data_IF_583093352082
#
_entry.id   IF_583093352082
#
_cell.length_a   1.000
_cell.length_b   1.000
_cell.length_c   1.000
_cell.angle_alpha   90.00
_cell.angle_beta   90.00
_cell.angle_gamma   90.00
#
_symmetry.space_group_name_H-M   'P 1'
#
loop_
_entity.id
_entity.type
_entity.pdbx_description
1 polymer ?
#
# COMPACT_ATOMS: atom_id res chain seq x y z
N UNK A 1 7.19 -9.28 -5.65
CA UNK A 1 7.25 -8.03 -6.06
C UNK A 1 7.11 -7.86 -7.74
N UNK A 2 7.14 -8.88 -8.78
CA UNK A 2 6.82 -8.65 -10.06
C UNK A 2 5.25 -8.59 -10.12
N UNK A 3 4.17 -9.32 -9.04
CA UNK A 3 3.06 -9.30 -9.30
C UNK A 3 2.57 -7.75 -8.70
N UNK A 4 3.01 -7.28 -7.48
CA UNK A 4 2.46 -5.86 -7.16
C UNK A 4 2.80 -4.39 -8.03
N UNK A 5 3.96 -4.99 -8.77
CA UNK A 5 4.49 -4.09 -9.73
C UNK A 5 3.56 -4.11 -11.13
N UNK A 6 2.94 -5.05 -11.34
CA UNK A 6 2.42 -5.34 -12.55
C UNK A 6 0.53 -4.85 -12.19
N UNK A 7 0.12 -5.19 -11.10
CA UNK A 7 -0.85 -4.53 -10.75
C UNK A 7 -0.95 -2.82 -10.71
N UNK A 8 -0.06 -2.52 -9.26
CA UNK A 8 0.26 -0.98 -9.68
C UNK A 8 0.50 -0.14 -11.08
N UNK A 9 1.24 -0.68 -12.17
CA UNK A 9 1.10 0.00 -13.25
C UNK A 9 -0.52 -0.21 -13.92
N UNK A 10 -1.20 -1.81 -13.85
CA UNK A 10 -2.02 -1.45 -14.48
C UNK A 10 -3.16 -0.56 -14.10
N UNK A 11 -2.80 -0.02 -12.37
CA UNK A 11 -3.73 1.06 -11.58
C UNK A 11 -3.75 2.27 -12.31
N UNK A 12 -2.45 2.66 -12.86
CA UNK A 12 -1.93 4.03 -13.36
C UNK A 12 -2.20 3.54 -14.90
N UNK A 13 -2.56 2.86 -15.60
CA UNK A 13 -2.77 2.42 -16.72
C UNK A 13 -4.18 2.83 -17.30
N UNK A 14 -5.56 2.58 -15.93
CA UNK A 14 -7.18 3.05 -16.04
C UNK A 14 -6.64 4.77 -16.03
N UNK A 15 -5.46 5.09 -15.72
CA UNK A 15 -5.81 6.58 -15.22
C UNK A 15 -6.76 7.27 -16.48
N UNK A 16 -6.24 7.39 -17.92
CA UNK A 16 -6.82 8.12 -18.34
C UNK A 16 -8.22 7.40 -18.88
N UNK A 17 -8.98 6.77 -18.01
CA UNK A 17 -10.50 6.07 -17.81
C UNK A 17 -10.95 6.57 -17.27
N UNK A 18 -10.36 7.43 -16.49
CA UNK A 18 -11.25 8.34 -14.82
C UNK A 18 -11.48 9.67 -15.25
N UNK A 19 -12.64 10.11 -14.98
CA UNK A 19 -13.21 11.35 -14.87
C UNK A 19 -11.92 12.06 -13.97
N UNK A 20 -11.64 13.48 -14.77
CA UNK A 20 -10.64 14.70 -14.51
C UNK A 20 -10.59 15.09 -13.34
N UNK A 21 -11.63 15.02 -12.19
CA UNK A 21 -12.00 15.62 -11.21
C UNK A 21 -11.55 14.61 -9.96
N UNK A 22 -10.93 13.02 -10.63
CA UNK A 22 -10.70 12.13 -10.02
C UNK A 22 -9.72 11.79 -10.60
N UNK A 23 -8.98 11.92 -11.18
CA UNK A 23 -7.05 11.50 -11.81
C UNK A 23 -6.06 11.77 -10.77
N UNK A 24 -6.04 13.18 -10.35
CA UNK A 24 -5.34 13.27 -9.22
C UNK A 24 -5.25 12.90 -7.84
N UNK A 25 -6.52 12.23 -7.58
CA UNK A 25 -6.63 11.89 -6.48
C UNK A 25 -6.42 10.10 -6.52
N UNK A 26 -6.78 9.75 -7.83
CA UNK A 26 -6.04 7.87 -8.19
C UNK A 26 -5.23 8.31 -8.13
N UNK A 27 -3.53 9.17 -8.53
CA UNK A 27 -2.52 9.18 -9.11
C UNK A 27 -1.66 9.26 -7.80
N UNK A 28 -2.28 10.49 -6.65
CA UNK A 28 -1.56 10.40 -5.24
C UNK A 28 -1.87 9.19 -4.67
N UNK A 29 -3.42 8.53 -4.34
CA UNK A 29 -3.94 7.32 -3.65
C UNK A 29 -2.64 6.08 -4.64
N UNK A 30 -2.79 6.11 -5.23
CA UNK A 30 -1.23 4.55 -5.68
C UNK A 30 -0.14 4.93 -6.00
N UNK A 31 0.04 6.14 -6.19
CA UNK A 31 1.65 6.73 -5.77
C UNK A 31 2.25 6.29 -4.25
N UNK A 32 1.46 7.15 -3.26
CA UNK A 32 1.84 6.82 -1.67
C UNK A 32 1.31 5.67 -1.37
N UNK A 33 0.31 4.78 -1.82
CA UNK A 33 0.34 2.99 -1.77
C UNK A 33 1.60 2.28 -2.34
N UNK A 34 2.27 2.72 -3.48
CA UNK A 34 3.48 1.84 -3.81
C UNK A 34 4.35 2.28 -2.79
N UNK A 35 5.12 3.73 -2.80
CA UNK A 35 5.94 3.57 -1.78
C UNK A 35 6.00 2.89 -0.58
N UNK A 36 4.84 3.03 0.26
CA UNK A 36 4.79 2.39 1.17
C UNK A 36 4.91 1.21 0.73
N UNK A 37 3.92 0.05 0.17
CA UNK A 37 3.80 -0.79 0.13
C UNK A 37 5.46 -1.63 -0.27
N UNK A 38 6.15 -0.64 -0.99
CA UNK A 38 7.72 -1.15 -1.33
C UNK A 38 8.36 -0.80 -0.26
N UNK A 39 8.55 0.17 0.43
CA UNK A 39 9.14 0.29 1.59
C UNK A 39 8.89 -0.71 2.90
N UNK A 40 7.52 -1.28 3.15
CA UNK A 40 7.35 -2.41 3.53
C UNK A 40 7.89 -4.11 3.11
N UNK A 41 7.80 -3.93 1.90
CA UNK A 41 8.36 -4.70 0.91
C UNK A 41 9.89 -5.40 1.37
N UNK A 42 10.57 -3.81 1.42
CA UNK A 42 12.04 -3.72 1.60
C UNK A 42 12.59 -4.71 3.01
N UNK A 43 11.12 -4.00 3.77
CA UNK A 43 12.00 -4.18 5.47
C UNK A 43 11.51 -5.92 5.64
N UNK A 44 10.80 -6.45 5.15
CA UNK A 44 10.28 -7.70 5.20
C UNK A 44 11.16 -9.10 4.85
N UNK A 45 12.09 -9.10 4.51
CA UNK A 45 12.97 -9.84 4.40
C UNK A 45 14.48 -9.83 5.16
N UNK A 46 13.96 -8.77 5.93
CA UNK A 46 15.59 -8.85 7.13
C UNK A 46 14.54 -9.08 8.60
N UNK A 47 13.26 -9.29 8.42
CA UNK A 47 12.33 -10.20 9.48
C UNK A 47 12.21 -11.51 9.41
N UNK A 48 12.37 -11.50 8.10
CA UNK A 48 11.88 -12.99 7.55
C UNK A 48 12.92 -14.02 7.89
N UNK A 49 14.33 -13.28 8.41
CA UNK A 49 15.69 -14.31 8.71
C UNK A 49 15.04 -15.55 9.99
N UNK A 50 15.66 -16.57 9.69
CA UNK A 50 14.88 -17.82 10.40
C UNK A 50 15.01 -17.30 11.81
N UNK A 51 16.36 -16.58 12.80
CA UNK A 51 16.32 -16.24 13.91
C UNK A 51 15.61 -14.79 14.19
N UNK A 52 14.78 -14.24 13.41
CA UNK A 52 14.16 -13.15 13.54
C UNK A 52 12.64 -13.73 14.56
N UNK A 53 12.40 -13.08 16.00
CA UNK A 53 11.35 -13.55 16.98
C UNK A 53 9.95 -13.48 16.34
N UNK A 54 9.25 -14.15 16.42
CA UNK A 54 7.52 -13.98 16.01
C UNK A 54 7.34 -12.23 16.13
N UNK A 55 7.04 -12.52 17.54
CA UNK A 55 6.83 -10.74 17.83
C UNK A 55 7.07 -9.45 17.09
N UNK A 56 8.71 -9.76 16.50
CA UNK A 56 9.41 -8.57 15.63
C UNK A 56 8.71 -8.67 14.27
N UNK A 57 8.18 -9.68 13.78
CA UNK A 57 7.72 -9.80 12.55
C UNK A 57 6.05 -9.40 12.99
N UNK A 58 5.39 -9.70 13.91
CA UNK A 58 4.10 -9.17 14.19
C UNK A 58 3.92 -7.30 14.50
N UNK A 59 4.82 -7.29 15.01
CA UNK A 59 5.79 -6.13 15.24
C UNK A 59 5.42 -5.09 13.90
N UNK A 60 6.23 -5.62 13.35
CA UNK A 60 6.53 -4.96 11.52
C UNK A 60 5.11 -5.07 11.07
N UNK A 61 4.52 -6.18 10.94
CA UNK A 61 2.87 -5.96 10.58
C UNK A 61 1.92 -4.67 11.09
N UNK A 62 2.37 -4.85 12.26
CA UNK A 62 1.17 -3.59 13.19
C UNK A 62 1.72 -2.25 12.52
N UNK A 63 3.22 -2.62 12.63
CA UNK A 63 3.39 -0.96 12.41
C UNK A 63 3.11 -0.26 10.95
N UNK A 64 3.37 -1.34 9.97
CA UNK A 64 2.96 -1.43 8.59
C UNK A 64 1.08 -0.65 8.48
N UNK A 65 0.52 -1.44 9.34
CA UNK A 65 -0.79 -0.89 9.20
C UNK A 65 -0.70 0.29 9.96
N UNK A 66 -0.02 0.56 11.08
CA UNK A 66 -0.66 2.11 11.63
C UNK A 66 -0.04 3.23 10.83
N UNK A 67 1.15 2.75 9.91
CA UNK A 67 1.87 3.77 8.63
C UNK A 67 0.75 3.77 7.73
N UNK A 68 -0.20 2.75 7.27
CA UNK A 68 -1.09 2.95 6.39
C UNK A 68 -1.87 3.65 7.07
N UNK A 69 -3.02 3.72 8.13
CA UNK A 69 -3.92 4.13 8.53
C UNK A 69 -3.72 5.73 8.64
N UNK A 70 -2.05 6.44 8.90
CA UNK A 70 -1.81 7.96 9.29
C UNK A 70 -1.53 7.91 7.95
N UNK A 71 -0.85 7.44 6.57
CA UNK A 71 -1.36 8.34 5.34
C UNK A 71 -2.73 8.33 5.01
N UNK A 72 -3.96 7.34 5.17
CA UNK A 72 -5.43 7.64 5.17
C UNK A 72 -5.98 8.68 5.62
N UNK A 73 -5.45 8.88 6.79
CA UNK A 73 -5.82 9.67 7.78
C UNK A 73 -5.40 11.29 7.02
N UNK A 74 -3.86 11.60 7.39
CA UNK A 74 -3.33 12.50 6.60
C UNK A 74 -3.75 12.68 4.71
N UNK A 75 -3.93 11.83 4.75
CA UNK A 75 -4.63 12.06 3.01
C UNK A 75 -5.71 12.82 2.95
N UNK A 76 -6.27 11.95 3.61
CA UNK A 76 -7.93 12.42 3.46
C UNK A 76 -8.56 13.94 3.83
N UNK A 77 -7.59 14.16 5.11
CA UNK A 77 -6.94 15.57 5.94
C UNK A 77 -7.50 16.94 4.78
N UNK A 78 -5.86 16.09 4.03
CA UNK A 78 -5.54 17.04 2.97
C UNK A 78 -6.07 17.39 1.62
N UNK A 79 -7.18 16.22 1.36
CA UNK A 79 -7.62 16.39 0.34
C UNK A 79 -9.22 17.36 0.83
N UNK A 80 -9.17 16.75 1.81
CA UNK A 80 -10.91 17.46 2.50
C UNK A 80 -10.73 19.00 3.20
N UNK A 81 -9.32 19.38 3.61
CA UNK A 81 -9.33 20.74 4.12
C UNK A 81 -8.58 21.89 2.79
N UNK A 82 -7.86 21.51 2.16
CA UNK A 82 -6.84 22.18 1.09
C UNK A 82 -7.36 21.64 -0.47
N UNK A 83 -9.15 21.14 -0.98
CA UNK A 83 -9.13 20.73 -1.72
C UNK A 83 -8.51 20.17 -2.68
N UNK A 84 -6.94 19.65 -2.59
CA UNK A 84 -6.30 19.55 -3.60
C UNK A 84 -6.50 18.58 -4.59
N UNK A 85 -7.53 16.99 -4.33
CA UNK A 85 -7.99 16.48 -4.66
C UNK A 85 -9.45 15.70 -4.74
N UNK A 86 -9.73 14.86 -5.17
CA UNK A 86 -11.24 14.26 -4.97
C UNK A 86 -11.24 13.16 -3.77
N UNK A 87 -11.07 12.81 -2.76
CA UNK A 87 -11.20 12.33 -1.61
C UNK A 87 -11.48 11.09 -1.86
N UNK A 88 -12.41 10.69 -2.28
CA UNK A 88 -13.12 9.79 -2.13
C UNK A 88 -12.33 8.54 -3.21
N UNK A 89 -11.57 9.22 -4.39
CA UNK A 89 -11.21 8.53 -5.20
C UNK A 89 -9.42 8.43 -5.23
N UNK A 90 -8.79 9.09 -4.05
CA UNK A 90 -7.96 9.05 -3.35
C UNK A 90 -7.79 7.41 -2.57
N UNK A 91 -8.90 7.94 -1.67
CA UNK A 91 -8.98 6.52 -0.64
C UNK A 91 -8.92 4.86 -1.22
N UNK A 92 -9.98 5.35 -2.94
CA UNK A 92 -10.27 4.02 -3.34
C UNK A 92 -8.75 3.40 -4.21
N UNK A 93 -8.29 4.68 -4.60
CA UNK A 93 -6.70 3.78 -5.36
C UNK A 93 -5.69 3.60 -3.95
N UNK A 94 -6.03 3.90 -3.20
CA UNK A 94 -4.99 4.10 -1.89
C UNK A 94 -4.90 2.33 -1.13
N UNK A 95 -6.30 2.12 -1.54
CA UNK A 95 -6.99 1.17 -0.61
C UNK A 95 -6.70 -0.20 -1.31
N UNK A 96 -7.25 0.30 -2.79
CA UNK A 96 -6.55 -0.69 -3.98
C UNK A 96 -5.26 -1.64 -4.35
N UNK A 97 -4.47 -0.34 -3.96
CA UNK A 97 -2.65 -0.34 -3.73
C UNK A 97 -2.83 -1.26 -2.32
N UNK A 98 -2.90 -1.10 -1.36
CA UNK A 98 -2.96 -1.79 -0.01
C UNK A 98 -3.68 -2.89 -0.04
N UNK A 99 -4.31 -3.84 -0.60
CA UNK A 99 -4.81 -4.82 -1.21
C UNK A 99 -3.67 -5.51 -1.94
N UNK A 100 -3.67 -5.33 -2.89
CA UNK A 100 -2.49 -5.46 -3.91
C UNK A 100 -1.02 -5.68 -3.05
N UNK A 101 -0.69 -4.96 -2.46
CA UNK A 101 0.40 -5.19 -1.60
C UNK A 101 0.52 -6.12 -0.74
N UNK A 102 -0.77 -6.93 0.03
CA UNK A 102 -1.57 -7.58 0.60
C UNK A 102 -1.13 -9.13 0.46
N UNK A 103 -1.87 -8.78 -1.28
CA UNK A 103 -2.21 -10.21 -2.18
C UNK A 103 -0.41 -10.86 -2.21
N UNK A 104 0.14 -9.77 -2.79
CA UNK A 104 1.80 -9.69 -3.12
C UNK A 104 2.59 -10.55 -1.82
N UNK A 105 1.81 -10.24 -0.87
CA UNK A 105 2.83 -10.64 0.81
C UNK A 105 2.10 -12.09 1.13
N UNK A 106 0.88 -12.63 0.80
CA UNK A 106 0.18 -13.72 1.14
C UNK A 106 1.31 -15.37 0.61
N UNK A 107 2.01 -15.43 -0.65
CA UNK A 107 2.54 -16.20 -0.70
C UNK A 107 4.08 -16.45 -0.02
N UNK A 108 4.91 -14.93 0.50
CA UNK A 108 5.44 -15.51 1.26
C UNK A 108 5.37 -15.87 2.75
N UNK A 109 3.83 -15.52 3.31
CA UNK A 109 3.69 -15.94 4.79
C UNK A 109 3.50 -17.28 4.77
N UNK A 110 2.80 -17.95 3.29
CA UNK A 110 2.60 -19.36 3.43
C UNK A 110 3.75 -20.28 3.24
N UNK A 111 5.24 -19.48 2.70
CA UNK A 111 6.31 -20.41 2.67
C UNK A 111 6.79 -20.21 3.63
N UNK A 112 6.73 -20.06 5.02
CA UNK A 112 7.16 -19.73 6.33
C UNK A 112 7.47 -21.56 6.89
N UNK A 113 7.75 -22.28 7.07
CA UNK A 113 7.91 -23.31 7.88
C UNK A 113 8.04 -23.06 9.22
N UNK A 114 6.37 -23.73 9.47
CA UNK A 114 5.73 -23.88 10.72
C UNK A 114 6.87 -24.25 11.79
N UNK A 115 7.18 -23.13 12.65
CA UNK A 115 8.17 -23.77 13.80
C UNK A 115 7.36 -23.87 15.27
#
# INVERSE_FOLDING_TARGET
MKIFFVLTLAGFATYTLWPAPWQMGLLVGWTVSCLLETFLILRRPKTLQAETPQSAFLGLMALGFFLRLLFILVGALLASQAHLFHTTAFLFSFLAGMFCGEASSLPYLLRRPKS
#
